data_IF_310884954287
#
_entry.id   IF_310884954287
#
_cell.length_a   1.000
_cell.length_b   1.000
_cell.length_c   1.000
_cell.angle_alpha   90.00
_cell.angle_beta   90.00
_cell.angle_gamma   90.00
#
_symmetry.space_group_name_H-M   'P 1'
#
loop_
_entity.id
_entity.type
_entity.pdbx_description
1 polymer ?
#
# COMPACT_ATOMS: atom_id res chain seq x y z
N UNK A 1 -7.85 26.52 -57.13
CA UNK A 1 -7.23 27.81 -57.27
C UNK A 1 -7.01 28.32 -55.99
N UNK A 2 -6.27 28.02 -54.76
CA UNK A 2 -4.91 28.16 -54.66
C UNK A 2 -4.08 30.00 -54.36
N UNK A 3 -3.81 29.74 -53.38
CA UNK A 3 -2.65 30.59 -53.01
C UNK A 3 -2.90 30.72 -51.70
N UNK A 4 -2.18 30.23 -50.83
CA UNK A 4 -0.57 30.20 -50.23
C UNK A 4 -0.29 31.58 -49.53
N UNK A 5 -0.01 31.96 -48.33
CA UNK A 5 0.65 32.18 -47.46
C UNK A 5 0.99 31.65 -45.96
N UNK A 6 1.81 31.19 -45.58
CA UNK A 6 3.15 31.57 -45.97
C UNK A 6 3.47 31.25 -43.68
N UNK A 7 4.10 29.78 -43.80
CA UNK A 7 5.15 29.33 -42.35
C UNK A 7 6.14 30.12 -42.30
N UNK A 8 6.68 30.57 -41.42
CA UNK A 8 8.37 31.24 -40.46
C UNK A 8 8.53 30.06 -40.06
N UNK A 9 9.94 30.05 -40.26
CA UNK A 9 10.95 29.16 -40.03
C UNK A 9 12.17 29.97 -39.52
N UNK A 10 12.97 29.43 -38.28
CA UNK A 10 14.19 30.05 -37.47
C UNK A 10 13.82 30.93 -36.39
N UNK A 11 15.04 30.71 -35.42
CA UNK A 11 16.21 30.32 -34.89
C UNK A 11 16.26 29.02 -33.94
N UNK A 12 17.42 28.46 -33.93
CA UNK A 12 18.15 27.61 -32.99
C UNK A 12 18.91 28.13 -31.79
N UNK A 13 19.31 27.34 -30.54
CA UNK A 13 20.20 27.93 -29.88
C UNK A 13 19.37 27.14 -28.52
N UNK A 14 19.99 26.37 -27.55
CA UNK A 14 21.42 25.47 -27.05
C UNK A 14 20.56 24.02 -26.59
N UNK A 15 21.71 22.94 -26.83
CA UNK A 15 21.29 21.72 -26.09
C UNK A 15 22.16 22.06 -25.14
N UNK A 16 21.91 22.04 -23.94
CA UNK A 16 23.46 21.48 -23.06
C UNK A 16 23.78 19.99 -22.73
N UNK A 17 25.30 20.06 -23.82
CA UNK A 17 25.61 18.81 -23.66
C UNK A 17 26.54 18.81 -22.54
N UNK A 18 25.88 17.51 -21.48
CA UNK A 18 26.93 17.49 -20.21
C UNK A 18 27.78 16.21 -20.57
N UNK A 19 28.45 16.52 -20.51
CA UNK A 19 30.82 16.36 -20.72
C UNK A 19 30.51 15.64 -19.26
N UNK A 20 30.43 14.00 -19.64
CA UNK A 20 30.65 13.48 -18.31
C UNK A 20 32.00 13.24 -18.25
N UNK A 21 32.55 13.91 -17.12
CA UNK A 21 33.67 13.78 -16.67
C UNK A 21 34.16 12.36 -16.09
N UNK A 22 35.87 12.49 -16.69
CA UNK A 22 35.94 10.87 -16.80
C UNK A 22 36.97 10.78 -15.22
N UNK A 23 37.08 9.62 -15.29
CA UNK A 23 38.24 8.06 -14.43
C UNK A 23 38.73 8.48 -13.55
N UNK A 24 38.50 8.87 -12.19
CA UNK A 24 39.45 9.44 -10.92
C UNK A 24 38.94 8.85 -10.13
N UNK A 25 37.81 7.98 -9.73
CA UNK A 25 37.46 8.02 -8.02
C UNK A 25 37.43 6.20 -7.66
N UNK A 26 38.73 5.66 -8.69
CA UNK A 26 38.82 4.23 -8.14
C UNK A 26 39.21 3.97 -6.66
N UNK A 27 39.73 4.68 -6.32
CA UNK A 27 40.51 4.51 -4.69
C UNK A 27 39.55 5.04 -3.72
N UNK A 28 38.88 6.01 -4.14
CA UNK A 28 37.70 6.57 -2.69
C UNK A 28 36.32 5.90 -2.56
N UNK A 29 36.11 4.35 -4.27
CA UNK A 29 35.04 3.35 -4.13
C UNK A 29 35.92 2.02 -3.27
N UNK A 30 37.66 1.65 -3.65
CA UNK A 30 37.64 0.81 -3.61
C UNK A 30 37.93 1.01 -1.80
N UNK A 31 37.92 2.26 -1.13
CA UNK A 31 38.29 2.47 0.39
C UNK A 31 36.20 2.31 1.27
N UNK A 32 36.08 2.82 0.36
CA UNK A 32 34.27 2.61 0.92
C UNK A 32 33.96 1.13 0.86
N UNK A 33 34.50 0.20 -0.05
CA UNK A 33 34.28 -1.22 0.10
C UNK A 33 35.04 -1.64 1.16
N UNK A 34 36.31 -1.32 1.13
CA UNK A 34 36.60 -1.92 2.39
C UNK A 34 36.30 -1.91 3.57
N UNK A 35 35.88 -0.46 3.77
CA UNK A 35 35.05 -0.14 4.77
C UNK A 35 33.85 -0.87 5.47
N UNK A 36 33.03 -1.20 4.23
CA UNK A 36 31.94 -1.77 4.43
C UNK A 36 31.90 -3.20 4.68
N UNK A 37 32.89 -3.88 4.24
CA UNK A 37 33.21 -5.79 4.14
C UNK A 37 33.70 -5.72 5.97
N UNK A 38 34.46 -4.37 6.56
CA UNK A 38 34.92 -4.31 7.71
C UNK A 38 33.85 -4.66 8.82
N UNK A 39 32.86 -3.95 8.65
CA UNK A 39 31.71 -3.54 9.61
C UNK A 39 30.29 -4.09 9.44
N UNK A 40 30.26 -5.18 8.36
CA UNK A 40 29.54 -6.00 7.84
C UNK A 40 30.04 -7.13 7.92
N UNK A 41 29.73 -8.16 8.95
CA UNK A 41 30.14 -9.51 9.12
C UNK A 41 29.44 -10.37 7.92
N UNK A 42 29.29 -10.21 6.90
CA UNK A 42 28.92 -11.04 5.84
C UNK A 42 30.19 -12.33 5.20
N UNK A 43 29.68 -13.25 5.73
CA UNK A 43 30.87 -14.39 5.47
C UNK A 43 30.23 -15.17 4.52
N UNK A 44 31.25 -14.97 3.59
CA UNK A 44 31.49 -15.52 2.80
C UNK A 44 31.70 -17.15 2.50
N UNK A 45 30.34 -18.04 3.34
CA UNK A 45 30.76 -19.29 3.20
C UNK A 45 30.12 -19.70 2.12
N UNK A 46 30.44 -20.18 0.75
CA UNK A 46 30.09 -21.14 -0.09
C UNK A 46 30.52 -22.79 0.08
N UNK A 47 29.63 -23.40 1.01
CA UNK A 47 29.88 -24.70 1.31
C UNK A 47 28.63 -25.32 0.34
N UNK A 48 28.82 -25.41 -1.00
CA UNK A 48 27.95 -26.40 -2.04
C UNK A 48 28.50 -27.44 -1.68
N UNK A 49 27.84 -28.65 -1.32
CA UNK A 49 27.81 -29.58 -0.95
C UNK A 49 26.48 -30.24 0.17
N UNK A 50 25.72 -30.86 -1.42
CA UNK A 50 24.86 -31.93 -1.04
C UNK A 50 23.40 -31.72 -0.66
N UNK A 51 22.21 -31.44 -1.23
CA UNK A 51 21.31 -32.01 -1.55
C UNK A 51 20.73 -31.76 -2.83
N UNK A 52 20.94 -32.34 -3.76
CA UNK A 52 20.42 -32.25 -5.10
C UNK A 52 19.56 -33.71 -5.41
N UNK A 53 17.90 -32.87 -4.77
CA UNK A 53 17.08 -33.69 -5.19
C UNK A 53 15.98 -33.45 -6.55
N UNK A 54 16.47 -34.94 -7.74
CA UNK A 54 16.28 -34.83 -8.69
C UNK A 54 14.75 -34.85 -8.75
N UNK A 55 14.49 -33.54 -9.18
CA UNK A 55 12.50 -33.16 -9.39
C UNK A 55 12.31 -33.67 -10.75
N UNK A 56 11.85 -35.06 -11.26
CA UNK A 56 11.11 -36.08 -12.77
C UNK A 56 9.83 -35.03 -12.96
N UNK A 57 9.74 -34.65 -13.93
CA UNK A 57 9.14 -34.00 -14.87
C UNK A 57 8.00 -34.64 -15.10
N UNK A 58 6.74 -35.19 -14.68
CA UNK A 58 5.27 -35.95 -14.91
C UNK A 58 4.34 -35.11 -14.88
N UNK A 59 3.53 -35.52 -15.55
CA UNK A 59 2.61 -34.51 -15.86
C UNK A 59 1.27 -34.67 -14.34
N UNK A 60 0.19 -33.69 -15.29
CA UNK A 60 -0.84 -33.60 -14.01
C UNK A 60 -1.53 -34.47 -13.81
N UNK A 61 -2.26 -35.09 -12.50
CA UNK A 61 -2.41 -36.05 -12.35
C UNK A 61 -2.59 -35.42 -10.29
N UNK A 62 -4.09 -35.19 -9.77
CA UNK A 62 -4.89 -34.77 -9.06
C UNK A 62 -4.45 -35.60 -7.58
N UNK A 63 -3.22 -34.79 -6.62
CA UNK A 63 -3.12 -34.87 -5.54
C UNK A 63 -2.92 -33.69 -4.93
N UNK A 64 -3.19 -32.72 -4.46
CA UNK A 64 -2.68 -31.81 -3.98
C UNK A 64 -2.26 -31.93 -2.33
N UNK A 65 -1.02 -31.87 -3.06
CA UNK A 65 -0.09 -32.16 -1.51
C UNK A 65 0.32 -30.63 -1.56
N UNK A 66 0.08 -29.60 -0.01
CA UNK A 66 0.11 -28.25 -0.23
C UNK A 66 1.62 -27.56 -0.61
N UNK A 67 1.99 -27.98 -1.44
CA UNK A 67 3.34 -27.00 -1.12
C UNK A 67 3.68 -25.75 -1.42
N UNK A 68 4.32 -24.78 -0.54
CA UNK A 68 4.73 -23.96 -0.16
C UNK A 68 5.51 -23.10 -1.27
N UNK A 69 5.00 -22.64 -2.00
CA UNK A 69 6.13 -21.72 -3.03
C UNK A 69 6.93 -20.75 -2.83
N UNK A 70 8.01 -21.03 -3.62
CA UNK A 70 9.31 -19.47 -3.22
C UNK A 70 8.16 -18.57 -4.25
N UNK A 71 8.06 -17.33 -3.71
CA UNK A 71 7.64 -16.19 -4.46
C UNK A 71 8.65 -14.80 -4.37
N UNK A 72 9.98 -15.45 -3.78
CA UNK A 72 11.07 -14.16 -3.55
C UNK A 72 12.54 -14.77 -4.45
N UNK A 73 11.89 -15.78 -5.32
CA UNK A 73 13.43 -16.28 -6.51
C UNK A 73 13.42 -15.79 -7.18
N UNK A 74 13.17 -14.72 -8.09
CA UNK A 74 13.20 -13.73 -8.47
C UNK A 74 14.05 -12.50 -8.21
N UNK A 75 15.45 -12.99 -9.04
CA UNK A 75 16.94 -11.96 -8.62
C UNK A 75 17.14 -11.27 -9.88
N UNK A 76 16.39 -11.13 -10.63
CA UNK A 76 16.42 -10.56 -12.04
C UNK A 76 15.92 -9.50 -11.55
N UNK A 77 14.87 -8.90 -11.06
CA UNK A 77 14.18 -7.99 -11.17
C UNK A 77 14.42 -6.72 -9.71
N UNK A 78 15.72 -6.09 -9.61
CA UNK A 78 16.07 -5.54 -8.32
C UNK A 78 14.94 -4.69 -7.35
N UNK A 79 13.91 -4.58 -7.75
CA UNK A 79 12.76 -3.94 -7.16
C UNK A 79 12.15 -4.89 -6.42
N UNK A 80 12.12 -6.31 -6.30
CA UNK A 80 11.53 -7.08 -5.56
C UNK A 80 12.49 -7.73 -4.66
N UNK A 81 13.86 -6.96 -4.76
CA UNK A 81 15.23 -7.49 -3.41
C UNK A 81 14.90 -8.75 -2.85
N UNK A 82 14.91 -10.02 -4.04
CA UNK A 82 14.66 -11.28 -3.66
C UNK A 82 15.64 -11.87 -2.56
N UNK A 83 16.89 -11.15 -2.35
CA UNK A 83 17.75 -11.67 -1.21
C UNK A 83 17.29 -10.97 0.18
N UNK A 84 16.57 -10.10 0.35
CA UNK A 84 16.45 -9.16 1.36
C UNK A 84 14.91 -8.99 2.09
N UNK A 85 14.02 -9.58 0.45
CA UNK A 85 12.71 -9.71 1.06
C UNK A 85 12.00 -10.54 2.33
N UNK A 86 13.04 -11.42 2.89
CA UNK A 86 12.50 -11.98 3.82
C UNK A 86 12.71 -10.36 5.67
N UNK A 87 14.17 -10.02 5.71
CA UNK A 87 14.15 -9.07 6.35
C UNK A 87 13.54 -7.97 6.29
N UNK A 88 13.09 -7.31 5.33
CA UNK A 88 12.31 -6.13 4.96
C UNK A 88 10.89 -6.54 5.22
N UNK A 89 10.09 -7.43 5.42
CA UNK A 89 9.02 -7.90 6.00
C UNK A 89 9.34 -8.07 7.04
N UNK A 90 9.99 -8.96 7.60
CA UNK A 90 10.36 -8.96 9.23
C UNK A 90 10.43 -7.55 10.13
N UNK A 91 11.13 -7.18 9.02
CA UNK A 91 11.33 -5.35 9.89
C UNK A 91 9.72 -4.88 9.59
N UNK A 92 8.76 -4.90 8.43
CA UNK A 92 8.20 -3.99 8.64
C UNK A 92 6.71 -4.63 9.38
N UNK A 93 6.85 -6.13 9.67
CA UNK A 93 6.31 -6.73 11.36
C UNK A 93 6.44 -5.33 12.35
N UNK A 94 7.51 -5.67 12.71
CA UNK A 94 8.03 -5.03 14.36
C UNK A 94 7.55 -3.57 13.57
N UNK A 95 7.69 -2.88 13.00
CA UNK A 95 7.02 -1.58 12.33
C UNK A 95 5.88 -0.78 12.53
N UNK A 96 5.08 -2.29 12.10
CA UNK A 96 3.98 -1.87 12.26
C UNK A 96 2.80 -1.24 13.08
N UNK A 97 3.83 -2.03 14.40
CA UNK A 97 3.00 -1.95 15.36
C UNK A 97 3.53 -0.74 16.65
N UNK A 98 4.68 0.10 15.97
CA UNK A 98 5.04 1.24 16.91
C UNK A 98 4.31 2.34 16.22
N UNK A 99 4.20 2.42 14.96
CA UNK A 99 3.51 3.32 14.47
C UNK A 99 2.23 3.80 14.02
N UNK A 100 1.21 3.24 15.03
CA UNK A 100 0.47 3.40 15.06
C UNK A 100 -0.75 4.38 15.87
N UNK A 101 -1.72 4.96 15.02
CA UNK A 101 -2.58 5.95 15.79
C UNK A 101 -3.62 4.86 16.92
N UNK A 102 -3.95 6.08 17.96
CA UNK A 102 -4.49 5.33 19.18
C UNK A 102 -6.13 4.71 18.29
N UNK A 103 -6.86 3.76 18.84
CA UNK A 103 -7.69 3.30 18.26
C UNK A 103 -9.22 3.64 18.79
N UNK A 104 -9.12 4.54 19.45
CA UNK A 104 -10.31 5.45 20.43
C UNK A 104 -10.04 7.22 20.09
N UNK A 105 -9.19 7.44 19.45
CA UNK A 105 -9.27 9.07 19.42
C UNK A 105 -9.96 10.31 19.77
N UNK A 106 -11.10 9.29 18.59
CA UNK A 106 -12.48 10.20 18.92
C UNK A 106 -13.49 10.31 19.80
N UNK A 107 -13.03 9.35 20.45
CA UNK A 107 -13.35 9.27 21.61
C UNK A 107 -12.80 9.95 23.07
N UNK A 108 -11.44 9.88 23.03
CA UNK A 108 -10.85 10.00 24.40
C UNK A 108 -10.36 11.39 23.91
N UNK A 109 -9.92 11.91 22.35
CA UNK A 109 -8.93 13.23 22.47
C UNK A 109 -9.89 13.87 21.98
N UNK A 110 -10.44 13.98 21.06
CA UNK A 110 -11.30 14.94 20.12
C UNK A 110 -12.24 15.36 20.74
N UNK A 111 -12.74 16.89 20.60
CA UNK A 111 -14.42 17.15 21.04
C UNK A 111 -15.30 17.70 20.43
N UNK A 112 -14.63 18.25 19.03
CA UNK A 112 -15.33 18.68 17.79
C UNK A 112 -15.41 17.48 16.36
N UNK A 113 -14.42 16.54 16.42
CA UNK A 113 -14.45 15.73 15.52
C UNK A 113 -15.21 14.67 15.44
N UNK A 114 -16.19 14.35 14.98
CA UNK A 114 -16.63 12.69 14.83
C UNK A 114 -16.10 12.07 13.73
N UNK A 115 -16.36 10.43 13.77
CA UNK A 115 -15.66 9.25 12.42
C UNK A 115 -16.42 9.52 11.15
N UNK A 116 -17.63 10.32 11.29
CA UNK A 116 -18.13 10.80 10.17
C UNK A 116 -17.23 11.73 9.32
N UNK A 117 -16.59 12.96 9.94
CA UNK A 117 -16.12 13.73 9.42
C UNK A 117 -14.46 13.36 9.06
N UNK A 118 -13.91 12.71 9.79
CA UNK A 118 -13.00 11.97 9.42
C UNK A 118 -13.06 11.13 7.96
N UNK A 119 -14.36 10.50 7.86
CA UNK A 119 -14.78 10.09 6.44
C UNK A 119 -14.59 10.95 5.48
N UNK A 120 -15.34 11.78 5.52
CA UNK A 120 -15.80 12.84 4.55
C UNK A 120 -14.40 13.38 3.91
N UNK A 121 -12.90 13.69 5.21
CA UNK A 121 -11.55 14.36 4.59
C UNK A 121 -10.86 13.18 3.78
N UNK A 122 -11.37 12.01 4.35
CA UNK A 122 -10.65 11.00 2.97
C UNK A 122 -11.11 10.75 2.20
N UNK A 123 -12.44 10.67 2.00
CA UNK A 123 -12.82 10.79 0.69
C UNK A 123 -12.29 11.43 -0.08
N UNK A 124 -12.76 12.69 0.32
CA UNK A 124 -12.08 13.74 -0.36
C UNK A 124 -10.56 13.69 -0.82
N UNK A 125 -9.48 13.43 0.18
CA UNK A 125 -8.25 13.34 -0.09
C UNK A 125 -8.01 12.11 -1.26
N UNK A 126 -8.94 11.04 -1.35
CA UNK A 126 -9.34 10.24 -2.84
C UNK A 126 -9.21 10.74 -3.97
N UNK A 127 -10.37 11.45 -3.67
CA UNK A 127 -10.23 12.65 -5.04
C UNK A 127 -9.13 13.40 -5.46
N UNK A 128 -8.73 13.86 -4.23
CA UNK A 128 -7.41 14.63 -4.44
C UNK A 128 -6.37 13.92 -4.68
N UNK A 129 -5.96 12.96 -4.50
CA UNK A 129 -5.12 11.68 -5.13
C UNK A 129 -5.23 11.54 -6.55
N UNK A 130 -6.58 11.35 -6.85
CA UNK A 130 -6.83 10.68 -8.03
C UNK A 130 -6.32 11.61 -9.20
N UNK A 131 -6.83 13.04 -8.72
CA UNK A 131 -6.66 14.54 -9.78
C UNK A 131 -5.30 14.73 -9.81
N UNK A 132 -4.28 14.40 -9.07
CA UNK A 132 -2.57 15.05 -9.13
C UNK A 132 -2.21 13.70 -9.64
N UNK A 133 -3.08 12.53 -9.86
CA UNK A 133 -2.25 10.88 -10.26
C UNK A 133 -1.02 10.20 -9.06
N UNK A 134 -1.09 10.63 -7.54
CA UNK A 134 -0.20 10.28 -6.79
C UNK A 134 -0.32 8.79 -6.72
N UNK A 135 0.80 8.12 -6.23
CA UNK A 135 0.92 6.90 -6.06
C UNK A 135 0.04 6.46 -4.59
N UNK A 136 -0.44 5.56 -4.81
CA UNK A 136 -1.27 4.88 -3.33
C UNK A 136 -0.90 5.24 -2.38
N UNK A 137 0.50 4.59 -2.20
CA UNK A 137 1.21 4.53 -0.99
C UNK A 137 0.96 6.26 -0.16
N UNK A 138 1.07 7.43 -0.67
CA UNK A 138 1.33 8.92 -0.75
C UNK A 138 0.21 9.28 0.08
N UNK A 139 -1.64 8.44 -0.67
CA UNK A 139 -2.89 8.20 0.30
C UNK A 139 -2.65 7.40 1.44
N UNK A 140 -2.28 6.59 1.45
CA UNK A 140 -1.74 5.79 2.97
C UNK A 140 -1.34 6.16 4.37
N UNK A 141 0.09 6.74 3.18
CA UNK A 141 0.41 7.93 4.31
C UNK A 141 -0.14 9.24 4.81
N UNK A 142 -0.47 9.82 4.44
CA UNK A 142 -1.78 10.68 4.67
C UNK A 142 -2.49 10.42 5.72
N UNK A 143 -3.26 9.46 5.64
CA UNK A 143 -4.13 9.20 6.32
C UNK A 143 -3.75 8.71 7.99
N UNK A 144 -2.28 8.12 7.73
CA UNK A 144 -1.66 7.12 8.73
C UNK A 144 -1.32 8.59 9.42
N UNK A 145 -0.22 9.62 8.63
CA UNK A 145 -0.13 10.97 10.17
C UNK A 145 -1.56 11.75 10.06
N UNK A 146 -2.40 12.22 9.36
CA UNK A 146 -3.88 12.16 9.88
C UNK A 146 -3.92 11.99 11.54
N UNK A 147 -4.53 10.28 11.22
CA UNK A 147 -4.71 9.47 12.49
C UNK A 147 -3.54 9.78 13.99
N UNK A 148 -2.27 9.21 13.67
CA UNK A 148 -1.33 9.68 14.33
C UNK A 148 -1.50 10.91 15.09
N UNK A 149 -1.78 12.16 14.41
CA UNK A 149 -1.89 13.60 14.62
C UNK A 149 -2.88 14.13 15.51
N UNK A 150 -4.02 12.94 15.30
CA UNK A 150 -5.05 13.31 15.84
C UNK A 150 -5.11 12.34 17.54
N UNK A 151 -4.53 11.70 17.41
CA UNK A 151 -4.91 10.62 18.57
C UNK A 151 -4.00 11.42 19.59
N UNK A 152 -3.57 12.94 19.66
CA UNK A 152 -2.33 13.11 20.80
C UNK A 152 -3.19 14.80 20.74
N UNK A 153 -3.50 15.20 19.41
CA UNK A 153 -3.90 16.50 19.36
C UNK A 153 -4.86 16.87 18.76
N UNK A 154 -5.91 17.73 19.93
CA UNK A 154 -7.10 18.48 19.83
C UNK A 154 -7.12 19.52 18.66
N UNK A 155 -8.01 19.53 17.57
CA UNK A 155 -7.99 20.24 16.63
C UNK A 155 -9.11 20.59 16.57
N UNK A 156 -9.52 21.47 16.24
CA UNK A 156 -10.75 22.20 15.84
C UNK A 156 -11.29 21.63 14.28
N UNK A 157 -12.54 21.61 13.93
CA UNK A 157 -13.13 21.02 12.82
C UNK A 157 -13.21 21.89 11.67
N UNK A 158 -12.62 22.89 11.52
CA UNK A 158 -12.75 24.11 10.49
C UNK A 158 -11.02 24.09 9.99
N UNK A 159 -10.32 23.26 10.74
CA UNK A 159 -8.74 23.08 10.38
C UNK A 159 -8.91 21.73 10.06
N UNK A 160 -9.30 21.23 9.73
CA UNK A 160 -9.33 19.28 9.65
C UNK A 160 -8.92 19.13 8.31
N UNK A 161 -9.47 19.85 7.19
CA UNK A 161 -8.63 19.98 6.18
C UNK A 161 -7.32 20.37 5.85
N UNK A 162 -7.23 21.30 6.68
CA UNK A 162 -6.28 22.07 6.79
C UNK A 162 -4.65 20.91 7.22
N UNK A 163 -5.03 19.94 8.20
CA UNK A 163 -4.54 19.59 8.77
C UNK A 163 -4.09 18.41 7.35
N UNK A 164 -5.52 17.75 7.07
CA UNK A 164 -5.30 16.91 5.09
C UNK A 164 -4.33 17.34 4.13
N UNK A 165 -4.52 18.68 4.13
CA UNK A 165 -3.71 18.85 3.15
C UNK A 165 -2.06 19.16 3.22
N UNK A 166 -2.22 19.61 4.59
CA UNK A 166 -0.75 19.16 5.10
C UNK A 166 -0.24 17.77 5.31
N UNK A 167 -0.35 17.20 5.54
CA UNK A 167 -0.14 15.77 5.72
C UNK A 167 -0.51 15.04 4.18
N UNK A 168 -0.88 15.61 3.19
CA UNK A 168 -0.73 15.35 2.12
C UNK A 168 0.30 15.80 1.66
N UNK A 169 0.79 16.78 1.41
CA UNK A 169 2.04 17.72 0.97
C UNK A 169 3.10 17.06 1.35
N UNK A 170 3.22 16.46 3.13
CA UNK A 170 4.53 15.94 3.40
C UNK A 170 4.22 14.44 2.95
N UNK A 171 3.40 13.63 2.80
CA UNK A 171 3.26 12.50 2.40
C UNK A 171 3.76 12.43 1.04
N UNK A 172 3.47 13.58 0.30
CA UNK A 172 3.79 13.73 -1.30
C UNK A 172 5.26 13.99 -1.68
N UNK A 173 6.05 14.95 -0.68
CA UNK A 173 7.15 15.11 -0.67
C UNK A 173 7.95 14.37 -0.45
N UNK A 174 7.62 12.77 0.21
CA UNK A 174 8.32 11.70 0.63
C UNK A 174 8.12 10.66 -0.27
N UNK A 175 6.98 10.62 -0.63
CA UNK A 175 6.82 9.23 -1.85
C UNK A 175 7.20 9.69 -3.73
N UNK A 176 7.00 10.96 -3.84
CA UNK A 176 6.60 11.38 -4.78
C UNK A 176 7.61 11.96 -5.54
N UNK A 177 7.98 11.36 -6.78
CA UNK A 177 9.10 12.03 -7.72
C UNK A 177 9.21 13.41 -7.65
N UNK A 178 7.49 13.94 -8.60
CA UNK A 178 7.43 14.90 -8.68
C UNK A 178 6.13 15.98 -7.53
N UNK A 179 6.48 15.98 -6.52
CA UNK A 179 5.39 16.25 -5.38
C UNK A 179 4.49 17.83 -5.85
N UNK A 180 3.01 17.72 -5.45
CA UNK A 180 2.90 18.97 -6.26
C UNK A 180 2.69 19.78 -4.96
N UNK A 181 3.11 21.58 -5.79
CA UNK A 181 3.49 22.45 -4.59
C UNK A 181 2.57 22.59 -4.30
N UNK A 182 2.92 24.00 -2.90
CA UNK A 182 1.85 24.06 -1.58
C UNK A 182 0.83 24.59 -2.33
N UNK A 183 1.42 25.53 -3.35
CA UNK A 183 0.25 26.85 -4.07
C UNK A 183 -0.62 25.67 -4.92
N UNK A 184 -0.66 24.42 -5.19
CA UNK A 184 -1.38 23.81 -5.96
C UNK A 184 -2.38 23.05 -5.00
N UNK A 185 -1.76 22.94 -4.03
CA UNK A 185 -2.84 22.30 -2.79
C UNK A 185 -3.26 23.43 -1.83
N UNK A 186 -3.15 24.30 -2.32
CA UNK A 186 -3.90 25.61 -1.56
C UNK A 186 -5.05 25.68 -2.62
N UNK A 187 -4.75 26.16 -3.83
CA UNK A 187 -5.67 25.61 -4.88
C UNK A 187 -7.13 24.86 -5.31
N UNK A 188 -6.54 23.68 -4.77
CA UNK A 188 -7.68 22.36 -4.80
C UNK A 188 -8.52 22.98 -3.64
N UNK A 189 -8.00 23.08 -2.11
CA UNK A 189 -9.00 23.62 -1.08
C UNK A 189 -9.52 24.76 -0.95
N UNK A 190 -10.16 25.37 -2.68
CA UNK A 190 -10.74 26.50 -2.74
C UNK A 190 -9.92 27.70 -1.93
N UNK A 191 -8.82 28.01 -2.35
CA UNK A 191 -7.95 29.12 -1.29
C UNK A 191 -8.27 29.22 -0.15
N UNK A 192 -8.97 28.04 0.70
CA UNK A 192 -9.73 28.40 1.96
C UNK A 192 -8.40 28.34 2.89
N UNK A 193 -7.11 27.99 2.30
CA UNK A 193 -5.87 28.40 3.04
C UNK A 193 -4.77 29.01 2.63
N UNK A 194 -4.20 29.60 3.14
CA UNK A 194 -3.41 30.21 2.38
C UNK A 194 -1.80 29.63 2.63
N UNK A 195 -0.63 29.81 1.81
CA UNK A 195 0.45 29.22 2.02
C UNK A 195 1.20 29.03 3.04
N UNK A 196 0.93 30.39 3.85
CA UNK A 196 1.71 29.90 5.24
C UNK A 196 0.83 29.26 6.36
N UNK A 197 -0.15 29.43 6.33
CA UNK A 197 -1.27 28.44 6.78
C UNK A 197 -1.23 26.87 6.99
N UNK A 198 -0.94 26.00 5.52
CA UNK A 198 -0.53 24.76 5.07
C UNK A 198 0.82 24.79 5.56
N UNK A 199 2.12 25.59 5.18
CA UNK A 199 3.53 25.82 5.94
C UNK A 199 3.50 25.53 7.64
N UNK A 200 2.60 26.39 8.11
CA UNK A 200 2.56 26.13 9.68
C UNK A 200 2.24 24.80 10.29
N UNK A 201 1.19 24.29 9.35
CA UNK A 201 0.47 23.04 9.90
C UNK A 201 1.18 21.68 9.53
N UNK A 202 2.18 22.11 8.44
CA UNK A 202 3.32 20.83 7.96
C UNK A 202 4.04 21.06 9.34
N UNK A 203 4.49 22.06 9.66
CA UNK A 203 5.11 22.11 10.47
C UNK A 203 5.51 21.73 11.92
N UNK A 204 4.16 22.14 12.34
CA UNK A 204 3.36 21.75 13.31
C UNK A 204 3.48 19.64 13.32
N UNK A 205 2.63 19.10 12.24
CA UNK A 205 2.31 17.45 12.19
C UNK A 205 4.13 17.32 11.78
N UNK A 206 5.17 17.42 11.14
CA UNK A 206 6.27 17.47 11.54
C UNK A 206 7.42 17.17 12.65
N UNK A 207 6.66 18.23 13.42
CA UNK A 207 7.48 18.30 14.74
C UNK A 207 6.92 17.24 15.73
N UNK A 208 5.56 17.36 15.33
CA UNK A 208 4.81 15.71 16.19
C UNK A 208 5.09 14.36 15.95
N UNK A 209 5.26 14.28 14.88
CA UNK A 209 5.69 12.36 14.20
C UNK A 209 7.12 12.67 14.27
N UNK A 210 8.02 13.81 15.14
CA UNK A 210 9.49 13.32 15.16
C UNK A 210 10.16 13.34 13.57
N UNK A 211 9.70 14.01 12.54
CA UNK A 211 10.15 13.50 11.19
C UNK A 211 10.00 11.91 11.14
N UNK A 212 9.40 10.98 11.94
CA UNK A 212 9.49 9.37 11.55
C UNK A 212 8.27 9.46 10.36
N UNK A 213 8.39 9.49 9.52
CA UNK A 213 7.47 9.67 7.90
C UNK A 213 7.50 8.21 7.58
N UNK A 214 8.20 7.47 7.72
CA UNK A 214 8.79 6.17 7.39
C UNK A 214 7.68 5.45 8.32
N UNK A 215 6.44 4.78 7.89
CA UNK A 215 5.46 3.86 8.53
C UNK A 215 4.84 3.04 7.52
N UNK A 216 4.94 1.28 7.58
CA UNK A 216 4.60 0.46 7.11
C UNK A 216 3.23 0.74 7.05
N UNK A 217 2.54 0.26 5.49
CA UNK A 217 1.00 0.87 5.57
C UNK A 217 0.67 -0.34 4.51
N UNK A 218 -0.86 -0.52 4.32
CA UNK A 218 -1.67 -1.87 3.87
C UNK A 218 -1.01 -1.99 2.60
N UNK A 219 -0.84 -1.08 1.76
CA UNK A 219 -0.37 -1.28 0.36
C UNK A 219 1.26 -1.75 0.55
N UNK A 220 2.07 -1.39 1.40
CA UNK A 220 3.27 -2.02 1.56
C UNK A 220 2.70 -3.60 1.42
N UNK A 221 1.99 -4.34 2.55
CA UNK A 221 1.94 -5.34 2.56
C UNK A 221 0.97 -6.48 1.49
N UNK A 222 0.26 -5.63 0.87
CA UNK A 222 -0.41 -6.09 -0.50
C UNK A 222 0.20 -6.48 -1.50
N UNK A 223 1.32 -5.32 -2.10
CA UNK A 223 2.63 -6.06 -2.82
C UNK A 223 2.78 -7.39 -2.86
N UNK A 224 3.62 -7.94 -1.26
CA UNK A 224 3.65 -8.93 -1.61
C UNK A 224 2.86 -10.36 -1.55
N UNK A 225 1.85 -10.29 -0.50
CA UNK A 225 0.63 -10.89 -0.19
C UNK A 225 0.15 -11.23 -1.61
N UNK A 226 -0.09 -10.20 -2.76
CA UNK A 226 -0.85 -10.46 -3.92
C UNK A 226 0.16 -11.50 -4.61
N UNK A 227 1.46 -11.34 -5.08
CA UNK A 227 2.51 -12.24 -5.40
C UNK A 227 1.93 -13.81 -5.01
N UNK A 228 2.17 -14.18 -3.42
CA UNK A 228 1.55 -15.21 -2.72
C UNK A 228 -0.20 -15.37 -3.50
N UNK A 229 -0.91 -15.04 -4.12
CA UNK A 229 -2.28 -15.24 -4.11
C UNK A 229 -2.34 -15.37 -5.72
N UNK A 230 -1.29 -14.95 -6.25
CA UNK A 230 -0.99 -15.08 -7.47
C UNK A 230 -0.80 -16.42 -8.11
N UNK A 231 -0.27 -17.46 -7.42
CA UNK A 231 0.83 -18.88 -7.50
C UNK A 231 0.04 -19.12 -7.93
N UNK A 232 -2.02 -19.19 -7.18
CA UNK A 232 -2.94 -20.82 -7.21
C UNK A 232 -3.84 -20.06 -8.24
N UNK A 233 -3.48 -19.29 -8.35
CA UNK A 233 -4.57 -18.24 -9.06
C UNK A 233 -4.90 -18.42 -10.39
N UNK A 234 -6.22 -18.75 -11.26
CA UNK A 234 -6.45 -18.97 -13.20
C UNK A 234 -6.53 -17.67 -13.41
N UNK A 235 -7.87 -16.47 -12.72
CA UNK A 235 -8.11 -15.60 -13.14
C UNK A 235 -7.38 -14.28 -13.13
N UNK A 236 -7.94 -13.31 -13.83
CA UNK A 236 -7.03 -12.37 -14.86
C UNK A 236 -6.05 -11.38 -13.45
N UNK A 237 -4.92 -12.00 -14.08
CA UNK A 237 -4.23 -11.12 -12.03
C UNK A 237 -4.32 -9.59 -11.61
N UNK A 238 -5.15 -8.85 -13.01
CA UNK A 238 -5.44 -7.47 -12.75
C UNK A 238 -6.17 -7.73 -11.84
N UNK A 239 -7.62 -8.49 -12.21
CA UNK A 239 -8.68 -8.30 -11.10
C UNK A 239 -8.39 -8.89 -9.55
N UNK A 240 -7.32 -9.48 -9.52
CA UNK A 240 -7.34 -9.25 -7.97
C UNK A 240 -6.48 -8.62 -7.53
N UNK A 241 -5.68 -7.89 -7.94
CA UNK A 241 -4.67 -7.22 -7.63
C UNK A 241 -5.99 -5.71 -7.37
N UNK A 242 -6.86 -5.22 -8.40
CA UNK A 242 -7.14 -3.78 -8.61
C UNK A 242 -8.46 -4.26 -7.72
N UNK A 243 -8.77 -5.42 -7.28
CA UNK A 243 -10.02 -6.07 -5.74
C UNK A 243 -9.31 -6.05 -4.82
N UNK A 244 -8.11 -6.67 -4.65
CA UNK A 244 -7.61 -6.32 -3.03
C UNK A 244 -7.23 -5.23 -2.69
N UNK A 245 -6.81 -3.84 -3.88
CA UNK A 245 -6.70 -2.92 -3.47
C UNK A 245 -7.78 -2.02 -3.39
N UNK A 246 -9.01 -2.40 -4.09
CA UNK A 246 -10.56 -1.64 -3.55
C UNK A 246 -10.84 -1.87 -1.84
N UNK A 247 -10.83 -2.95 -2.13
CA UNK A 247 -11.30 -3.19 -0.21
C UNK A 247 -10.21 -2.69 0.37
N UNK A 248 -8.81 -2.58 0.07
CA UNK A 248 -7.86 -2.48 0.91
C UNK A 248 -8.23 -0.46 1.28
N UNK A 249 -8.78 0.48 0.09
CA UNK A 249 -8.82 1.20 0.09
C UNK A 249 -9.94 1.71 0.81
N UNK A 250 -11.40 1.45 0.87
CA UNK A 250 -12.30 1.51 1.62
C UNK A 250 -12.31 1.62 2.72
N UNK A 251 -10.95 0.63 3.72
CA UNK A 251 -11.02 0.30 4.82
C UNK A 251 -10.26 1.41 5.62
N UNK A 252 -9.93 2.71 4.68
CA UNK A 252 -9.35 3.47 5.24
C UNK A 252 -10.55 4.91 5.56
N UNK A 253 -11.88 4.78 4.87
CA UNK A 253 -13.14 5.66 5.03
C UNK A 253 -13.55 5.02 6.55
N UNK A 254 -13.38 3.51 7.29
CA UNK A 254 -13.65 2.99 8.29
C UNK A 254 -13.44 3.53 9.12
N UNK A 255 -13.54 3.96 10.10
CA UNK A 255 -13.00 3.94 11.69
C UNK A 255 -12.80 2.94 12.64
N UNK A 256 -13.53 2.36 12.66
CA UNK A 256 -13.36 0.85 13.34
C UNK A 256 -12.70 -0.08 13.05
N UNK A 257 -12.24 0.12 11.47
CA UNK A 257 -10.90 -0.88 10.99
C UNK A 257 -9.50 -0.05 11.61
N UNK A 258 -9.36 0.81 12.14
CA UNK A 258 -8.19 1.32 12.67
C UNK A 258 -7.56 -0.03 13.68
N UNK A 259 -8.17 -0.46 14.13
CA UNK A 259 -7.53 -1.10 15.17
C UNK A 259 -7.27 -2.62 14.76
N UNK A 260 -7.06 -2.77 13.59
CA UNK A 260 -6.27 -4.16 12.64
C UNK A 260 -4.54 -2.98 12.52
N UNK A 261 -3.80 -4.24 12.30
CA UNK A 261 -2.61 -3.52 12.03
C UNK A 261 -2.87 -4.05 10.49
N UNK A 262 -2.08 -2.80 9.41
CA UNK A 262 -2.00 -2.69 8.05
C UNK A 262 -2.07 -4.04 7.77
N UNK A 263 -0.84 -5.17 7.85
CA UNK A 263 -1.03 -6.39 7.39
C UNK A 263 -1.92 -7.42 7.34
N UNK A 264 -2.74 -7.34 8.44
CA UNK A 264 -3.67 -7.85 8.70
C UNK A 264 -5.26 -7.39 7.52
N UNK A 265 -4.88 -6.39 7.27
CA UNK A 265 -5.99 -5.20 6.45
C UNK A 265 -5.71 -5.99 5.36
N UNK A 266 -4.49 -5.73 4.52
CA UNK A 266 -3.97 -6.79 3.76
C UNK A 266 -4.42 -8.13 3.49
N UNK A 267 -4.04 -9.39 4.29
CA UNK A 267 -4.35 -10.15 4.06
C UNK A 267 -5.57 -10.62 3.79
N UNK A 268 -6.71 -9.92 4.75
CA UNK A 268 -8.01 -9.86 4.91
C UNK A 268 -8.73 -8.89 3.76
N UNK A 269 -8.35 -8.58 2.86
CA UNK A 269 -8.40 -7.81 1.56
C UNK A 269 -8.26 -8.71 0.44
N UNK A 270 -7.16 -9.37 0.41
CA UNK A 270 -6.60 -10.36 -0.69
C UNK A 270 -7.87 -11.62 -0.43
N UNK A 271 -8.21 -12.44 0.65
CA UNK A 271 -8.93 -13.10 1.19
C UNK A 271 -10.11 -13.24 0.94
N UNK A 272 -10.61 -11.75 1.10
CA UNK A 272 -11.92 -11.14 0.23
C UNK A 272 -11.97 -10.96 -1.66
N UNK A 273 -11.15 -10.30 -1.50
CA UNK A 273 -11.00 -10.10 -3.35
C UNK A 273 -10.88 -11.93 -3.96
N UNK A 274 -10.09 -12.97 -3.07
CA UNK A 274 -9.91 -14.29 -3.65
C UNK A 274 -11.42 -15.36 -3.82
N UNK A 275 -11.91 -14.80 -2.52
CA UNK A 275 -13.90 -14.97 -2.37
C UNK A 275 -14.89 -14.33 -2.98
N UNK A 276 -14.53 -13.27 -3.65
CA UNK A 276 -15.02 -12.73 -4.56
C UNK A 276 -15.47 -12.98 -5.89
N UNK A 277 -13.80 -13.44 -6.20
CA UNK A 277 -13.27 -13.72 -7.31
C UNK A 277 -13.64 -14.84 -8.22
N UNK A 278 -13.84 -15.96 -7.02
CA UNK A 278 -14.66 -17.53 -6.96
C UNK A 278 -15.08 -17.80 -5.75
N UNK A 279 -16.08 -17.59 -5.59
CA UNK A 279 -17.10 -17.73 -4.78
C UNK A 279 -17.18 -19.68 -4.05
N UNK A 280 -16.72 -20.17 -4.55
CA UNK A 280 -16.98 -21.78 -4.63
C UNK A 280 -15.63 -22.27 -4.24
N UNK A 281 -14.14 -21.79 -4.29
CA UNK A 281 -13.32 -22.48 -3.86
C UNK A 281 -12.14 -21.31 -2.58
N UNK A 282 -11.92 -22.30 -1.83
CA UNK A 282 -11.33 -21.97 -0.57
C UNK A 282 -10.19 -21.21 -0.66
N UNK A 283 -10.53 -19.51 -0.43
CA UNK A 283 -9.64 -18.69 -0.36
C UNK A 283 -8.39 -18.61 0.05
N UNK A 284 -8.06 -19.61 0.76
CA UNK A 284 -6.67 -19.19 1.51
C UNK A 284 -6.11 -20.95 1.69
N UNK A 285 -4.78 -20.68 0.90
CA UNK A 285 -3.91 -21.60 1.19
C UNK A 285 -2.32 -21.88 2.12
N UNK A 286 -1.63 -22.91 1.68
CA UNK A 286 -0.57 -22.46 2.36
C UNK A 286 0.49 -21.61 2.18
N UNK A 287 0.38 -21.76 1.06
CA UNK A 287 1.41 -20.48 0.47
C UNK A 287 1.45 -19.02 1.27
N UNK A 288 0.09 -18.26 1.05
CA UNK A 288 -0.76 -17.30 1.65
C UNK A 288 -0.69 -17.42 3.03
N UNK A 289 -1.07 -18.72 4.07
CA UNK A 289 -0.71 -18.57 5.53
C UNK A 289 1.24 -18.66 5.46
N UNK A 290 2.05 -19.15 4.96
CA UNK A 290 3.37 -19.16 5.12
C UNK A 290 3.55 -17.30 5.03
N UNK A 291 3.25 -16.51 3.47
CA UNK A 291 4.33 -15.59 3.80
C UNK A 291 3.24 -14.62 4.96
N UNK A 292 1.66 -14.54 4.84
CA UNK A 292 1.32 -13.67 5.63
C UNK A 292 1.20 -13.99 6.93
N UNK A 293 1.64 -15.22 7.52
CA UNK A 293 2.06 -15.58 9.00
C UNK A 293 0.58 -15.50 9.52
N UNK A 294 -0.80 -15.65 8.92
CA UNK A 294 -1.95 -15.75 9.54
C UNK A 294 -2.67 -16.94 8.88
N UNK A 295 -3.45 -17.02 9.58
CA UNK A 295 -4.21 -18.72 9.57
C UNK A 295 -5.77 -18.10 9.21
N UNK A 296 -6.39 -18.77 8.23
CA UNK A 296 -8.02 -18.01 8.11
C UNK A 296 -8.66 -17.44 9.20
N UNK A 297 -8.97 -18.33 10.35
CA UNK A 297 -8.97 -17.62 12.17
C UNK A 297 -9.24 -16.52 12.19
N UNK A 298 -7.92 -16.35 11.99
CA UNK A 298 -7.17 -14.47 12.40
C UNK A 298 -7.99 -13.82 11.42
N UNK A 299 -8.32 -13.41 9.99
CA UNK A 299 -9.12 -13.25 9.11
C UNK A 299 -10.42 -12.60 9.19
N UNK A 300 -10.92 -13.53 10.17
CA UNK A 300 -12.43 -13.74 10.18
C UNK A 300 -13.44 -12.24 10.66
N UNK A 301 -12.75 -11.94 11.76
CA UNK A 301 -13.27 -10.41 12.37
C UNK A 301 -13.34 -8.94 10.85
N UNK A 302 -12.11 -8.95 10.15
CA UNK A 302 -11.76 -8.24 9.37
C UNK A 302 -12.16 -8.25 7.99
N UNK A 303 -12.19 -9.80 7.36
CA UNK A 303 -12.54 -9.78 6.54
C UNK A 303 -13.75 -9.33 6.16
N UNK A 304 -14.91 -10.07 7.44
CA UNK A 304 -16.56 -9.76 7.54
C UNK A 304 -16.56 -8.14 7.62
N UNK A 305 -15.73 -7.49 8.33
CA UNK A 305 -15.83 -5.63 8.57
C UNK A 305 -15.56 -5.58 7.31
N UNK A 306 -14.46 -5.48 6.61
CA UNK A 306 -14.26 -5.28 4.94
C UNK A 306 -15.94 -5.84 3.74
N UNK A 307 -16.43 -7.17 4.30
CA UNK A 307 -17.03 -7.54 3.00
C UNK A 307 -18.47 -6.89 3.62
N UNK A 308 -18.86 -6.02 4.87
CA UNK A 308 -19.68 -5.22 5.15
C UNK A 308 -19.49 -4.03 4.06
N UNK A 309 -18.24 -3.27 4.32
CA UNK A 309 -17.98 -2.08 3.52
C UNK A 309 -18.37 -2.74 2.10
N UNK A 310 -17.70 -3.29 1.79
CA UNK A 310 -17.94 -3.82 -0.13
C UNK A 310 -19.24 -3.70 -0.45
N UNK A 311 -20.28 -4.68 0.42
CA UNK A 311 -21.42 -4.67 -0.24
C UNK A 311 -22.15 -3.53 0.18
N UNK A 312 -22.05 -2.45 1.31
CA UNK A 312 -23.30 -1.44 1.72
C UNK A 312 -22.12 -0.13 1.77
N UNK A 313 -20.87 -0.29 1.59
CA UNK A 313 -20.53 1.20 1.62
C UNK A 313 -20.21 1.50 2.87
N UNK A 314 -19.25 2.62 3.22
CA UNK A 314 -18.62 2.97 4.11
C UNK A 314 -20.11 3.95 5.26
N UNK A 315 -21.07 4.01 4.49
CA UNK A 315 -22.54 4.76 4.93
C UNK A 315 -22.04 5.90 4.40
N UNK A 316 -23.58 6.80 4.73
CA UNK A 316 -22.98 8.48 4.08
C UNK A 316 -22.71 8.50 2.42
N UNK A 317 -22.64 9.64 1.80
CA UNK A 317 -22.40 10.10 0.46
C UNK A 317 -21.33 9.80 0.24
N UNK A 318 -20.27 9.13 0.77
CA UNK A 318 -19.07 8.65 0.46
C UNK A 318 -18.68 8.05 -0.91
N UNK A 319 -18.08 8.77 -2.10
CA UNK A 319 -18.07 7.64 -3.08
C UNK A 319 -16.79 7.83 -3.67
N UNK A 320 -15.77 8.59 -3.21
CA UNK A 320 -14.68 8.37 -4.24
C UNK A 320 -14.18 7.34 -4.60
N UNK A 321 -13.65 6.67 -3.45
CA UNK A 321 -13.03 5.54 -3.60
C UNK A 321 -13.94 4.17 -4.57
N UNK A 322 -15.27 4.40 -4.47
CA UNK A 322 -15.97 3.57 -5.11
C UNK A 322 -16.33 3.92 -6.95
N UNK A 323 -16.02 4.96 -7.28
CA UNK A 323 -16.16 6.00 -8.61
C UNK A 323 -14.55 5.79 -9.03
N UNK A 324 -13.59 5.92 -8.49
CA UNK A 324 -12.18 5.54 -8.50
C UNK A 324 -12.22 4.16 -9.22
N UNK A 325 -12.30 3.32 -8.27
CA UNK A 325 -12.43 1.45 -8.99
C UNK A 325 -13.50 1.38 -10.03
N UNK A 326 -14.73 1.67 -9.78
CA UNK A 326 -15.53 2.32 -11.07
C UNK A 326 -15.55 2.41 -12.62
N UNK A 327 -13.65 3.11 -12.92
CA UNK A 327 -13.33 3.26 -13.74
C UNK A 327 -13.15 2.21 -14.97
N UNK A 328 -13.07 2.40 -16.12
CA UNK A 328 -12.49 1.37 -17.09
C UNK A 328 -10.83 1.17 -16.84
N UNK A 329 -9.94 1.97 -15.89
CA UNK A 329 -8.24 1.96 -16.13
C UNK A 329 -8.35 0.58 -14.68
N UNK A 330 -9.26 0.30 -14.08
CA UNK A 330 -9.65 -0.61 -12.80
C UNK A 330 -10.70 -1.57 -13.12
N UNK A 331 -11.09 -1.89 -14.60
CA UNK A 331 -11.58 -2.95 -14.92
C UNK A 331 -13.40 -3.45 -14.20
N UNK A 332 -13.64 -2.17 -13.99
CA UNK A 332 -14.96 -1.68 -13.17
C UNK A 332 -15.10 -2.65 -12.45
N UNK A 333 -13.84 -3.14 -11.12
CA UNK A 333 -13.57 -3.93 -10.09
C UNK A 333 -14.70 -3.82 -9.28
N UNK A 334 -15.06 -2.44 -8.92
CA UNK A 334 -16.02 -1.79 -7.81
C UNK A 334 -17.45 -2.36 -8.22
N UNK A 335 -18.35 -2.65 -9.28
CA UNK A 335 -19.55 -3.25 -9.67
C UNK A 335 -19.66 -4.69 -9.72
N UNK A 336 -18.31 -5.17 -9.65
CA UNK A 336 -18.24 -7.14 -8.85
C UNK A 336 -19.20 -6.97 -8.39
N UNK A 337 -20.53 -8.21 -8.54
CA UNK A 337 -20.99 -8.98 -7.63
C UNK A 337 -20.47 -9.65 -6.50
N UNK A 338 -21.07 -9.36 -5.51
CA UNK A 338 -20.10 -10.44 -4.43
C UNK A 338 -21.41 -11.00 -3.40
N UNK A 339 -21.32 -12.15 -3.05
CA UNK A 339 -22.11 -13.14 -2.54
C UNK A 339 -22.69 -12.56 -1.11
N UNK A 340 -23.79 -12.55 -0.24
CA UNK A 340 -23.80 -11.62 0.42
C UNK A 340 -23.40 -11.85 1.61
N UNK A 341 -22.80 -13.84 2.04
CA UNK A 341 -22.54 -13.82 2.97
C UNK A 341 -21.10 -14.82 2.94
N UNK A 342 -20.40 -14.60 3.65
CA UNK A 342 -19.09 -15.51 3.24
C UNK A 342 -19.47 -16.94 4.27
N UNK A 343 -19.06 -18.00 3.32
CA UNK A 343 -19.27 -19.65 4.44
C UNK A 343 -18.48 -19.37 5.65
N UNK A 344 -18.60 -20.01 6.83
CA UNK A 344 -18.05 -20.23 8.05
C UNK A 344 -17.04 -21.34 7.70
N UNK A 345 -16.87 -21.86 7.20
CA UNK A 345 -15.57 -23.04 6.75
C UNK A 345 -14.39 -22.88 5.97
N UNK A 346 -14.11 -21.33 5.28
CA UNK A 346 -13.74 -20.61 5.09
C UNK A 346 -12.58 -19.80 6.07
N UNK A 347 -13.17 -20.40 7.18
CA UNK A 347 -12.67 -19.34 8.28
C UNK A 347 -11.63 -20.71 9.50
N UNK A 348 -12.03 -21.74 9.19
CA UNK A 348 -11.52 -23.41 9.45
C UNK A 348 -10.04 -23.35 9.82
N UNK A 349 -9.70 -23.19 10.79
CA UNK A 349 -7.80 -23.63 9.93
C UNK A 349 -8.14 -24.96 10.03
N UNK A 350 -6.87 -25.32 8.82
CA UNK A 350 -6.63 -26.47 8.63
C UNK A 350 -5.80 -27.33 10.05
N UNK A 351 -7.04 -28.54 10.19
CA UNK A 351 -6.33 -29.45 11.58
C UNK A 351 -4.76 -29.94 11.16
N UNK A 352 -4.20 -29.28 12.47
CA UNK A 352 -2.82 -29.75 12.65
C UNK A 352 -2.88 -31.37 12.65
N UNK A 353 -2.27 -32.21 11.68
CA UNK A 353 -1.28 -33.21 11.17
C UNK A 353 -0.99 -33.37 13.12
N UNK A 354 -1.74 -33.76 14.12
CA UNK A 354 -0.76 -34.39 14.82
C UNK A 354 -0.22 -35.94 14.35
N UNK A 355 1.43 -35.45 14.51
CA UNK A 355 2.08 -37.33 13.91
C UNK A 355 1.67 -38.17 15.52
N UNK A 356 1.08 -39.30 15.43
CA UNK A 356 0.82 -40.03 16.33
C UNK A 356 2.22 -40.63 16.45
#
# INVERSE_FOLDING_TARGET
MSKEDAMSTGDSTESLDIDCLDDGDSEVVSSLQHLADDKLHISDNRDVAGVASKWTKHGCNSVEIDYIVDIDNNHEDPQLCATLAFDIYKHLRVAETKKRPSTDFVETIQKNIDTSMRAVLIDWLVEVTEEYRLVPETLYLTVNYIDRYLSSKVINRRKMQLLGVACLLIASKYEEICPPQVEELCYISDNTYTKDEVLKMEASVLKYLKFEMTAPTTKCFLRRFLRAAQVCHEAPVLHLEFLANYIAELSLLEYSLICYVPSLIAASSIFLAKFILKPTENPWNSTLSFYTQYKPSDLCDCAKGLHRLFLVGPGGNLRAVREKYSQHKYKFIAKKYSPPSIPAEFFEDPSSYKPD
#
